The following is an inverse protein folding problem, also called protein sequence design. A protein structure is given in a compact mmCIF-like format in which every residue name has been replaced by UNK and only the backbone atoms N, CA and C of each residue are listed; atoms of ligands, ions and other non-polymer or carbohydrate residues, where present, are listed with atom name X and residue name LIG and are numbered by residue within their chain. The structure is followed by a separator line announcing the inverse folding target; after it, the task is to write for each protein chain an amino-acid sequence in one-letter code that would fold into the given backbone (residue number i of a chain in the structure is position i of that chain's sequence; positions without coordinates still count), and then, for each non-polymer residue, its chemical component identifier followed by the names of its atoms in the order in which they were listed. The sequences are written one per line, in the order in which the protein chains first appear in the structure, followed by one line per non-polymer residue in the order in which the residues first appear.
data_IF_536149637547
#
_entry.id   IF_536149637547
#
_cell.length_a   1.000
_cell.length_b   1.000
_cell.length_c   1.000
_cell.angle_alpha   90.00
_cell.angle_beta   90.00
_cell.angle_gamma   90.00
#
_symmetry.space_group_name_H-M   'P 1'
#
loop_
_entity.id
_entity.type
_entity.pdbx_description
1 polymer ?
2 non-polymer ?
3 water ?
#
# COMPACT_ATOMS: atom_id res chain seq x y z
N UNK A 5 -9.49 7.69 10.82
CA UNK A 5 -8.80 6.59 11.51
C UNK A 5 -8.02 7.09 12.74
N UNK A 6 -8.22 6.40 13.86
CA UNK A 6 -7.50 6.73 15.08
C UNK A 6 -7.43 5.51 15.99
N UNK A 7 -6.46 5.55 16.89
CA UNK A 7 -6.39 4.63 18.01
C UNK A 7 -6.60 5.46 19.25
N UNK A 8 -7.35 4.97 20.23
CA UNK A 8 -7.58 5.76 21.43
C UNK A 8 -6.39 5.72 22.39
N UNK A 9 -6.34 6.73 23.25
CA UNK A 9 -5.30 6.82 24.25
C UNK A 9 -5.35 5.65 25.25
N UNK A 10 -6.56 5.28 25.65
CA UNK A 10 -6.73 4.09 26.50
C UNK A 10 -6.20 2.81 25.85
N UNK A 11 -6.42 2.64 24.55
CA UNK A 11 -5.86 1.49 23.79
C UNK A 11 -4.34 1.50 23.75
N UNK A 12 -3.74 2.68 23.60
CA UNK A 12 -2.30 2.81 23.61
C UNK A 12 -1.71 2.56 25.00
N UNK A 13 -2.42 3.00 26.03
CA UNK A 13 -1.95 2.77 27.38
C UNK A 13 -1.90 1.27 27.66
N UNK A 14 -2.96 0.56 27.26
CA UNK A 14 -3.04 -0.88 27.49
C UNK A 14 -1.98 -1.65 26.74
N UNK A 15 -1.55 -1.12 25.59
CA UNK A 15 -0.56 -1.82 24.78
C UNK A 15 0.87 -1.51 25.22
N UNK A 16 1.02 -0.55 26.13
CA UNK A 16 2.33 -0.15 26.61
C UNK A 16 3.05 0.87 25.73
N UNK A 17 2.29 1.61 24.92
CA UNK A 17 2.90 2.55 23.96
C UNK A 17 3.74 3.64 24.67
N UNK A 18 3.30 4.02 25.87
CA UNK A 18 3.96 5.05 26.66
C UNK A 18 5.25 4.62 27.39
N UNK A 19 5.60 3.34 27.36
CA UNK A 19 6.85 2.90 28.04
C UNK A 19 8.12 3.23 27.22
N UNK A 20 8.88 4.20 27.69
CA UNK A 20 10.14 4.56 27.04
C UNK A 20 11.29 3.72 27.58
N UNK A 21 12.50 3.98 27.09
CA UNK A 21 13.69 3.37 27.64
C UNK A 21 14.10 4.02 28.97
N UNK A 22 15.01 3.35 29.68
CA UNK A 22 15.66 3.95 30.85
C UNK A 22 16.23 5.31 30.45
N UNK A 23 16.16 6.27 31.36
CA UNK A 23 16.58 7.63 31.04
C UNK A 23 18.06 7.69 30.64
N UNK A 24 18.88 6.81 31.18
CA UNK A 24 20.31 6.84 30.85
C UNK A 24 20.56 6.57 29.35
N UNK A 25 19.58 6.01 28.66
CA UNK A 25 19.71 5.69 27.24
C UNK A 25 19.08 6.72 26.28
N UNK A 26 18.52 7.81 26.81
CA UNK A 26 17.71 8.67 25.98
C UNK A 26 18.51 9.46 24.97
N UNK A 27 17.83 9.89 23.91
CA UNK A 27 18.32 10.92 23.02
C UNK A 27 17.55 12.19 23.39
N UNK A 28 18.28 13.24 23.81
CA UNK A 28 17.71 14.55 24.20
C UNK A 28 16.77 15.16 23.19
N UNK A 29 16.93 14.81 21.92
CA UNK A 29 16.00 15.28 20.89
C UNK A 29 14.55 14.80 21.09
N UNK A 30 14.35 13.77 21.92
CA UNK A 30 12.99 13.27 22.15
C UNK A 30 12.29 13.98 23.32
N UNK A 31 12.98 14.94 23.93
CA UNK A 31 12.39 15.73 25.02
C UNK A 31 10.96 16.28 24.79
N UNK A 32 10.68 16.85 23.60
CA UNK A 32 9.31 17.38 23.46
C UNK A 32 8.23 16.30 23.54
N UNK A 33 8.58 15.03 23.40
CA UNK A 33 7.58 13.97 23.36
C UNK A 33 7.52 13.18 24.66
N UNK A 34 8.36 13.58 25.61
CA UNK A 34 8.47 12.90 26.89
C UNK A 34 7.63 13.57 27.96
N UNK A 35 6.86 12.77 28.67
CA UNK A 35 5.98 13.27 29.73
C UNK A 35 6.72 13.47 31.04
N UNK A 36 7.63 12.56 31.34
CA UNK A 36 8.40 12.61 32.57
C UNK A 36 9.13 11.31 32.79
N UNK A 37 9.63 11.12 34.01
CA UNK A 37 10.36 9.91 34.38
C UNK A 37 9.79 9.31 35.66
N UNK A 38 9.64 7.99 35.69
CA UNK A 38 9.32 7.28 36.90
C UNK A 38 10.33 6.17 37.01
N UNK A 39 10.91 5.99 38.20
CA UNK A 39 11.87 4.92 38.45
C UNK A 39 12.97 4.86 37.41
N UNK A 40 13.58 6.00 37.10
CA UNK A 40 14.67 6.08 36.11
C UNK A 40 14.27 5.60 34.69
N UNK A 41 12.97 5.67 34.41
CA UNK A 41 12.48 5.31 33.09
C UNK A 41 11.62 6.44 32.52
N UNK A 42 11.85 6.78 31.25
CA UNK A 42 11.08 7.83 30.58
C UNK A 42 9.66 7.39 30.19
N UNK A 43 8.69 8.25 30.47
CA UNK A 43 7.29 8.03 30.08
C UNK A 43 6.97 8.89 28.85
N UNK A 44 6.46 8.26 27.79
CA UNK A 44 6.17 8.97 26.55
C UNK A 44 4.79 9.65 26.66
N UNK A 45 4.68 10.90 26.23
CA UNK A 45 3.45 11.68 26.36
C UNK A 45 2.44 11.33 25.26
N UNK A 46 1.46 10.50 25.59
CA UNK A 46 0.47 10.03 24.63
C UNK A 46 -0.43 11.18 24.15
N UNK A 47 -0.37 12.29 24.86
CA UNK A 47 -1.11 13.51 24.51
C UNK A 47 -0.57 14.00 23.19
N UNK A 48 0.70 13.69 22.95
CA UNK A 48 1.36 13.97 21.67
C UNK A 48 1.26 12.80 20.69
N UNK A 49 1.38 11.57 21.17
CA UNK A 49 1.30 10.41 20.27
C UNK A 49 -0.02 10.38 19.49
N UNK A 50 -1.13 10.63 20.16
CA UNK A 50 -2.44 10.45 19.51
C UNK A 50 -2.62 11.41 18.31
N UNK A 51 -2.48 12.74 18.50
CA UNK A 51 -2.63 13.57 17.28
C UNK A 51 -1.52 13.35 16.23
N UNK A 52 -0.31 13.01 16.65
CA UNK A 52 0.75 12.77 15.68
C UNK A 52 0.53 11.48 14.90
N UNK A 53 -0.01 10.46 15.55
CA UNK A 53 -0.39 9.24 14.84
C UNK A 53 -1.56 9.49 13.88
N UNK A 54 -2.55 10.29 14.30
CA UNK A 54 -3.71 10.58 13.43
C UNK A 54 -3.28 11.28 12.15
N UNK A 55 -2.37 12.23 12.34
CA UNK A 55 -1.73 12.99 11.27
C UNK A 55 -1.00 12.08 10.31
N UNK A 56 -0.26 11.12 10.86
CA UNK A 56 0.42 10.13 10.03
C UNK A 56 -0.56 9.23 9.28
N UNK A 57 -1.62 8.79 9.97
CA UNK A 57 -2.60 7.91 9.35
C UNK A 57 -3.32 8.62 8.21
N UNK A 58 -3.64 9.90 8.40
CA UNK A 58 -4.37 10.66 7.40
C UNK A 58 -3.57 10.76 6.10
N UNK A 59 -2.26 11.01 6.22
CA UNK A 59 -1.43 11.14 5.02
C UNK A 59 -1.15 9.80 4.34
N UNK A 60 -1.01 8.73 5.12
CA UNK A 60 -0.90 7.39 4.55
C UNK A 60 -2.18 6.96 3.81
N UNK A 61 -3.32 7.40 4.32
CA UNK A 61 -4.60 7.16 3.68
C UNK A 61 -4.68 7.85 2.30
N UNK A 62 -4.27 9.13 2.27
CA UNK A 62 -4.16 9.88 1.02
C UNK A 62 -3.17 9.23 0.02
N UNK A 63 -1.99 8.82 0.48
CA UNK A 63 -1.06 8.15 -0.41
C UNK A 63 -1.61 6.84 -0.98
N UNK A 64 -2.28 6.05 -0.14
CA UNK A 64 -2.85 4.80 -0.61
C UNK A 64 -3.99 5.05 -1.59
N UNK A 65 -4.65 6.20 -1.48
CA UNK A 65 -5.83 6.45 -2.30
C UNK A 65 -5.46 6.93 -3.70
N UNK A 66 -4.19 7.21 -3.95
CA UNK A 66 -3.73 7.46 -5.30
C UNK A 66 -2.87 6.28 -5.75
N UNK A 67 -3.27 5.09 -5.32
CA UNK A 67 -2.60 3.85 -5.67
C UNK A 67 -1.13 3.87 -5.27
N UNK A 68 -0.80 4.55 -4.17
CA UNK A 68 0.56 4.64 -3.70
C UNK A 68 1.05 3.31 -3.16
N UNK A 69 2.34 3.03 -3.30
CA UNK A 69 2.89 1.80 -2.74
C UNK A 69 3.59 2.05 -1.40
N UNK A 70 3.24 1.24 -0.40
CA UNK A 70 3.76 1.42 0.95
C UNK A 70 4.76 0.32 1.31
N UNK A 71 5.97 0.72 1.68
CA UNK A 71 6.98 -0.24 2.14
C UNK A 71 7.07 -0.25 3.68
N UNK A 72 6.65 -1.36 4.27
CA UNK A 72 6.78 -1.62 5.69
C UNK A 72 8.18 -2.14 6.01
N UNK A 73 8.92 -1.44 6.88
CA UNK A 73 10.26 -1.86 7.24
C UNK A 73 10.38 -2.14 8.75
N UNK A 74 10.76 -3.36 9.09
CA UNK A 74 10.97 -3.72 10.48
C UNK A 74 11.69 -5.03 10.55
N UNK A 75 12.92 -5.03 11.05
CA UNK A 75 13.70 -6.25 11.02
C UNK A 75 14.10 -6.73 12.42
N UNK A 76 13.79 -5.97 13.46
CA UNK A 76 14.07 -6.45 14.82
C UNK A 76 13.06 -7.53 15.18
N UNK A 77 13.42 -8.35 16.17
CA UNK A 77 12.61 -9.49 16.58
C UNK A 77 11.13 -9.10 16.85
N UNK A 78 10.91 -8.02 17.59
CA UNK A 78 9.56 -7.64 17.97
C UNK A 78 8.67 -7.20 16.78
N UNK A 79 9.30 -6.78 15.70
CA UNK A 79 8.55 -6.23 14.56
C UNK A 79 8.41 -7.21 13.38
N UNK A 80 9.38 -8.12 13.26
CA UNK A 80 9.62 -8.84 12.02
C UNK A 80 8.41 -9.58 11.45
N UNK A 81 7.78 -10.43 12.26
CA UNK A 81 6.71 -11.27 11.71
C UNK A 81 5.45 -10.44 11.52
N UNK A 82 5.25 -9.42 12.37
CA UNK A 82 4.05 -8.57 12.30
C UNK A 82 4.07 -7.59 11.11
N UNK A 83 5.26 -7.12 10.76
CA UNK A 83 5.47 -6.27 9.60
C UNK A 83 5.00 -6.98 8.32
N UNK A 84 5.37 -8.25 8.19
CA UNK A 84 4.90 -9.09 7.09
C UNK A 84 3.39 -9.29 7.11
N UNK A 85 2.86 -9.57 8.29
CA UNK A 85 1.43 -9.81 8.44
C UNK A 85 0.67 -8.57 8.01
N UNK A 86 1.12 -7.40 8.47
CA UNK A 86 0.42 -6.16 8.17
C UNK A 86 0.45 -5.85 6.67
N UNK A 87 1.65 -5.88 6.09
CA UNK A 87 1.86 -5.63 4.67
C UNK A 87 0.98 -6.53 3.77
N UNK A 88 0.96 -7.81 4.08
CA UNK A 88 0.12 -8.74 3.32
C UNK A 88 -1.35 -8.39 3.47
N UNK A 89 -1.75 -7.98 4.68
CA UNK A 89 -3.16 -7.71 4.92
C UNK A 89 -3.71 -6.48 4.17
N UNK A 90 -2.84 -5.65 3.58
CA UNK A 90 -3.32 -4.50 2.81
C UNK A 90 -2.69 -4.45 1.42
N UNK A 91 -2.14 -5.58 0.99
CA UNK A 91 -1.55 -5.75 -0.34
C UNK A 91 -0.37 -4.85 -0.62
N UNK A 92 0.46 -4.63 0.39
CA UNK A 92 1.64 -3.80 0.19
C UNK A 92 2.91 -4.65 0.33
N UNK A 93 4.00 -4.02 0.76
CA UNK A 93 5.33 -4.58 0.62
C UNK A 93 6.10 -4.44 1.91
N UNK A 94 7.17 -5.20 2.05
CA UNK A 94 7.91 -5.21 3.30
C UNK A 94 9.37 -5.63 3.16
N UNK A 95 10.17 -5.18 4.11
CA UNK A 95 11.48 -5.73 4.36
C UNK A 95 11.49 -6.07 5.85
N UNK A 96 11.68 -7.34 6.19
CA UNK A 96 11.63 -7.73 7.59
C UNK A 96 12.76 -8.63 8.09
N UNK A 97 13.80 -8.84 7.30
CA UNK A 97 14.88 -9.71 7.77
C UNK A 97 16.16 -8.92 7.95
N UNK A 98 16.58 -8.22 6.90
CA UNK A 98 17.69 -7.29 7.01
C UNK A 98 17.83 -6.45 5.74
N UNK A 99 18.29 -5.23 5.96
CA UNK A 99 18.33 -4.21 4.93
C UNK A 99 19.69 -4.23 4.25
N UNK A 100 19.69 -4.41 2.93
CA UNK A 100 20.91 -4.29 2.13
C UNK A 100 21.09 -2.86 1.63
N UNK A 101 22.23 -2.26 1.96
CA UNK A 101 22.55 -0.91 1.51
C UNK A 101 22.34 -0.77 0.02
N UNK A 102 21.53 0.22 -0.38
CA UNK A 102 21.21 0.43 -1.77
C UNK A 102 19.90 -0.15 -2.27
N UNK A 103 19.13 -0.82 -1.41
CA UNK A 103 17.83 -1.34 -1.85
C UNK A 103 16.96 -0.27 -2.51
N UNK A 104 17.05 0.96 -2.01
CA UNK A 104 16.30 2.06 -2.58
C UNK A 104 17.18 2.90 -3.50
N UNK A 105 18.35 3.31 -3.01
CA UNK A 105 19.16 4.26 -3.79
C UNK A 105 19.80 3.60 -5.02
N UNK A 106 20.00 2.29 -4.98
CA UNK A 106 20.48 1.60 -6.18
C UNK A 106 19.38 0.69 -6.73
N UNK A 107 18.18 1.24 -6.85
CA UNK A 107 17.00 0.48 -7.25
C UNK A 107 17.08 -0.20 -8.63
N UNK A 108 17.76 0.41 -9.59
CA UNK A 108 17.94 -0.20 -10.91
C UNK A 108 18.71 -1.52 -10.84
N UNK A 109 19.58 -1.66 -9.85
CA UNK A 109 20.31 -2.91 -9.64
C UNK A 109 19.40 -3.93 -8.95
N UNK A 110 18.66 -3.49 -7.96
CA UNK A 110 17.70 -4.35 -7.28
C UNK A 110 16.73 -4.98 -8.29
N UNK A 111 16.32 -4.20 -9.30
CA UNK A 111 15.40 -4.67 -10.31
C UNK A 111 15.94 -5.91 -11.02
N UNK A 112 17.23 -5.89 -11.34
CA UNK A 112 17.87 -7.05 -11.98
C UNK A 112 18.00 -8.22 -11.01
N UNK A 113 18.29 -7.91 -9.75
CA UNK A 113 18.37 -8.95 -8.73
C UNK A 113 17.03 -9.66 -8.56
N UNK A 114 15.94 -8.96 -8.86
CA UNK A 114 14.61 -9.55 -8.72
C UNK A 114 14.38 -10.59 -9.80
N UNK A 115 14.80 -10.31 -11.03
CA UNK A 115 14.70 -11.28 -12.11
C UNK A 115 15.60 -12.47 -11.83
N UNK A 116 16.76 -12.20 -11.24
CA UNK A 116 17.67 -13.29 -10.90
C UNK A 116 17.03 -14.20 -9.86
N UNK A 117 16.29 -13.61 -8.92
CA UNK A 117 15.53 -14.37 -7.92
C UNK A 117 14.51 -15.27 -8.59
N UNK A 118 13.78 -14.72 -9.55
CA UNK A 118 12.72 -15.49 -10.20
C UNK A 118 13.29 -16.64 -11.05
N UNK A 119 14.44 -16.40 -11.69
CA UNK A 119 15.11 -17.45 -12.45
C UNK A 119 15.59 -18.60 -11.53
N UNK A 120 16.21 -18.25 -10.40
CA UNK A 120 16.60 -19.24 -9.39
C UNK A 120 15.38 -19.97 -8.80
N UNK A 121 14.25 -19.26 -8.65
CA UNK A 121 12.98 -19.89 -8.22
C UNK A 121 12.59 -21.03 -9.15
N UNK A 122 12.58 -20.72 -10.45
CA UNK A 122 12.29 -21.71 -11.49
C UNK A 122 13.31 -22.88 -11.46
N UNK A 123 14.60 -22.56 -11.46
CA UNK A 123 15.67 -23.56 -11.47
C UNK A 123 15.57 -24.59 -10.33
N UNK A 124 15.15 -24.13 -9.14
CA UNK A 124 15.12 -25.01 -7.98
C UNK A 124 13.94 -25.96 -8.07
N UNK A 125 12.94 -25.57 -8.85
CA UNK A 125 11.69 -26.34 -9.00
C UNK A 125 11.75 -27.32 -10.18
N UNK A 126 12.33 -26.89 -11.30
CA UNK A 126 12.28 -27.69 -12.52
C UNK A 126 13.47 -28.65 -12.70
N UNK A 127 14.21 -28.89 -11.62
CA UNK A 127 15.25 -29.91 -11.62
C UNK A 127 16.64 -29.49 -12.09
N UNK A 128 16.83 -28.20 -12.36
CA UNK A 128 18.13 -27.70 -12.82
C UNK A 128 19.21 -27.93 -11.76
N UNK A 129 18.82 -27.77 -10.48
CA UNK A 129 19.74 -27.91 -9.36
C UNK A 129 20.24 -29.34 -9.18
N UNK A 130 19.43 -30.31 -9.63
CA UNK A 130 19.77 -31.71 -9.46
C UNK A 130 20.79 -32.19 -10.50
N UNK A 131 20.87 -31.46 -11.61
CA UNK A 131 21.83 -31.77 -12.66
C UNK A 131 23.22 -31.16 -12.36
N UNK A 132 23.30 -30.36 -11.31
CA UNK A 132 24.57 -29.74 -10.87
C UNK A 132 25.32 -30.63 -9.88
N UNK A 133 26.60 -30.37 -9.66
CA UNK A 133 27.30 -30.99 -8.55
C UNK A 133 26.77 -30.44 -7.23
N UNK A 134 27.03 -31.14 -6.12
CA UNK A 134 26.64 -30.65 -4.81
C UNK A 134 27.24 -29.28 -4.51
N UNK A 135 28.54 -29.11 -4.78
CA UNK A 135 29.21 -27.83 -4.55
C UNK A 135 28.55 -26.67 -5.34
N UNK A 136 28.16 -26.93 -6.58
CA UNK A 136 27.51 -25.89 -7.39
C UNK A 136 26.08 -25.61 -6.93
N UNK A 137 25.31 -26.67 -6.72
CA UNK A 137 23.92 -26.55 -6.35
C UNK A 137 23.78 -25.79 -5.03
N UNK A 138 24.73 -26.00 -4.13
CA UNK A 138 24.78 -25.26 -2.88
C UNK A 138 25.05 -23.76 -3.08
N UNK A 139 25.90 -23.41 -4.05
CA UNK A 139 26.16 -22.01 -4.38
C UNK A 139 24.87 -21.30 -4.77
N UNK A 140 24.11 -21.90 -5.68
CA UNK A 140 22.85 -21.34 -6.17
C UNK A 140 21.78 -21.32 -5.10
N UNK A 141 21.76 -22.35 -4.25
CA UNK A 141 20.81 -22.41 -3.15
C UNK A 141 21.07 -21.31 -2.11
N UNK A 142 22.33 -21.03 -1.81
CA UNK A 142 22.62 -19.95 -0.88
C UNK A 142 22.30 -18.58 -1.50
N UNK A 143 22.53 -18.43 -2.80
CA UNK A 143 22.19 -17.18 -3.48
C UNK A 143 20.68 -16.96 -3.43
N UNK A 144 19.92 -18.02 -3.69
CA UNK A 144 18.45 -17.97 -3.62
C UNK A 144 17.94 -17.63 -2.21
N UNK A 145 18.64 -18.13 -1.20
CA UNK A 145 18.35 -17.81 0.20
C UNK A 145 18.54 -16.32 0.49
N UNK A 146 19.71 -15.79 0.12
CA UNK A 146 20.00 -14.36 0.27
C UNK A 146 18.96 -13.48 -0.42
N UNK A 147 18.64 -13.78 -1.67
CA UNK A 147 17.69 -12.98 -2.43
C UNK A 147 16.27 -13.05 -1.85
N UNK A 148 15.84 -14.23 -1.44
CA UNK A 148 14.49 -14.37 -0.91
C UNK A 148 14.34 -13.69 0.46
N UNK A 149 15.35 -13.84 1.33
CA UNK A 149 15.28 -13.20 2.64
C UNK A 149 15.17 -11.68 2.54
N UNK A 150 15.94 -11.09 1.63
CA UNK A 150 16.01 -9.64 1.49
C UNK A 150 15.00 -9.01 0.51
N UNK A 151 14.65 -9.73 -0.56
CA UNK A 151 13.80 -9.14 -1.60
C UNK A 151 12.42 -9.78 -1.70
N UNK A 152 12.19 -10.84 -0.93
CA UNK A 152 10.96 -11.61 -1.02
C UNK A 152 9.68 -10.80 -0.80
N UNK A 153 9.76 -9.78 0.06
CA UNK A 153 8.60 -8.95 0.33
C UNK A 153 8.38 -7.82 -0.66
N UNK A 154 9.30 -7.65 -1.61
CA UNK A 154 9.16 -6.56 -2.56
C UNK A 154 9.27 -6.99 -4.02
N UNK A 155 9.27 -8.28 -4.27
CA UNK A 155 9.58 -8.72 -5.62
C UNK A 155 8.51 -8.33 -6.63
N UNK A 156 7.31 -7.99 -6.17
CA UNK A 156 6.27 -7.48 -7.06
C UNK A 156 5.97 -5.99 -6.85
N UNK A 157 6.90 -5.25 -6.25
CA UNK A 157 6.67 -3.83 -6.00
C UNK A 157 6.71 -3.06 -7.32
N UNK A 158 7.69 -3.36 -8.17
CA UNK A 158 7.70 -2.81 -9.52
C UNK A 158 8.24 -1.40 -9.69
N UNK A 159 8.77 -0.82 -8.62
CA UNK A 159 9.37 0.49 -8.66
C UNK A 159 9.57 0.99 -7.25
N UNK A 160 10.09 2.21 -7.10
CA UNK A 160 10.24 2.81 -5.77
C UNK A 160 8.90 2.95 -5.06
N UNK A 161 8.89 2.72 -3.74
CA UNK A 161 7.70 2.98 -2.93
C UNK A 161 7.38 4.46 -2.87
N UNK A 162 6.16 4.79 -2.49
CA UNK A 162 5.73 6.17 -2.37
C UNK A 162 5.80 6.64 -0.92
N UNK A 163 5.99 5.69 0.00
CA UNK A 163 6.19 5.97 1.43
C UNK A 163 6.85 4.79 2.15
N UNK A 164 7.50 5.09 3.27
CA UNK A 164 8.01 4.07 4.18
C UNK A 164 7.31 4.13 5.52
N UNK A 165 6.89 2.97 6.02
CA UNK A 165 6.49 2.89 7.41
C UNK A 165 7.48 2.01 8.18
N UNK A 166 8.10 2.61 9.18
CA UNK A 166 9.26 2.03 9.84
C UNK A 166 9.01 1.76 11.33
N UNK A 167 9.34 0.56 11.77
CA UNK A 167 9.42 0.28 13.20
C UNK A 167 10.85 0.44 13.71
N UNK A 168 11.07 1.47 14.53
CA UNK A 168 12.36 1.75 15.24
C UNK A 168 13.30 2.51 14.32
N UNK A 169 13.26 3.83 14.45
CA UNK A 169 14.03 4.73 13.62
C UNK A 169 15.56 4.53 13.70
N UNK A 170 16.07 4.21 14.88
CA UNK A 170 17.52 4.05 15.01
C UNK A 170 17.95 2.72 14.42
N UNK A 171 17.22 1.66 14.75
CA UNK A 171 17.52 0.36 14.19
C UNK A 171 17.47 0.38 12.64
N UNK A 172 16.54 1.14 12.05
CA UNK A 172 16.45 1.20 10.59
C UNK A 172 17.00 2.49 9.95
N UNK A 173 18.02 3.09 10.54
CA UNK A 173 18.55 4.35 10.07
C UNK A 173 19.07 4.32 8.62
N UNK A 174 19.60 3.18 8.19
CA UNK A 174 20.11 3.08 6.82
C UNK A 174 18.99 3.32 5.81
N UNK A 175 17.89 2.59 5.94
CA UNK A 175 16.74 2.72 5.05
C UNK A 175 16.16 4.12 5.08
N UNK A 176 16.10 4.70 6.27
CA UNK A 176 15.52 6.03 6.45
C UNK A 176 16.33 7.08 5.68
N UNK A 177 17.66 6.93 5.74
CA UNK A 177 18.57 7.84 5.05
C UNK A 177 18.45 7.69 3.52
N UNK A 178 18.25 6.48 3.03
CA UNK A 178 18.05 6.30 1.59
C UNK A 178 16.76 6.98 1.16
N UNK A 179 15.69 6.78 1.93
CA UNK A 179 14.43 7.44 1.61
C UNK A 179 14.59 8.96 1.63
N UNK A 180 15.25 9.51 2.64
CA UNK A 180 15.54 10.95 2.69
C UNK A 180 16.16 11.45 1.40
N UNK A 181 17.20 10.76 0.93
CA UNK A 181 17.90 11.13 -0.29
C UNK A 181 17.01 11.10 -1.52
N UNK A 182 16.03 10.19 -1.51
CA UNK A 182 15.13 10.08 -2.65
C UNK A 182 13.85 10.90 -2.48
N UNK A 183 13.70 11.57 -1.34
CA UNK A 183 12.54 12.40 -1.13
C UNK A 183 11.29 11.59 -0.83
N UNK A 184 11.47 10.33 -0.47
CA UNK A 184 10.37 9.46 -0.07
C UNK A 184 10.03 9.69 1.40
N UNK A 185 8.78 10.05 1.69
CA UNK A 185 8.40 10.37 3.08
C UNK A 185 8.50 9.16 4.03
N UNK A 186 9.05 9.43 5.21
CA UNK A 186 9.23 8.41 6.22
C UNK A 186 8.27 8.61 7.38
N UNK A 187 7.46 7.57 7.64
CA UNK A 187 6.59 7.45 8.82
C UNK A 187 7.21 6.45 9.78
N UNK A 188 7.46 6.85 11.01
CA UNK A 188 8.18 5.93 11.89
C UNK A 188 7.79 6.04 13.34
N UNK A 189 7.80 4.89 14.01
CA UNK A 189 7.71 4.80 15.46
C UNK A 189 9.06 5.19 16.04
N UNK A 190 9.10 6.25 16.84
CA UNK A 190 10.36 6.72 17.39
C UNK A 190 10.33 6.61 18.92
N UNK A 191 11.21 5.78 19.47
CA UNK A 191 11.25 5.51 20.91
C UNK A 191 12.16 6.57 21.58
N UNK A 192 12.24 6.58 22.90
CA UNK A 192 12.93 7.68 23.60
C UNK A 192 14.47 7.66 23.45
N UNK A 193 15.02 6.57 22.94
CA UNK A 193 16.47 6.46 22.73
C UNK A 193 16.89 6.79 21.31
N UNK A 194 15.97 7.32 20.50
CA UNK A 194 16.22 7.43 19.07
C UNK A 194 16.28 8.88 18.55
N UNK A 195 16.92 9.05 17.39
CA UNK A 195 16.96 10.34 16.69
C UNK A 195 15.79 10.50 15.69
N UNK A 196 14.91 11.47 15.96
CA UNK A 196 13.72 11.75 15.12
C UNK A 196 13.99 12.57 13.84
N UNK A 197 15.20 13.10 13.68
CA UNK A 197 15.51 14.08 12.63
C UNK A 197 15.25 13.62 11.20
N UNK A 198 15.50 12.36 10.90
CA UNK A 198 15.28 11.88 9.54
C UNK A 198 13.82 11.50 9.27
N UNK A 199 12.99 11.55 10.29
CA UNK A 199 11.63 11.06 10.18
C UNK A 199 10.65 12.20 9.86
N UNK A 200 9.89 12.02 8.79
CA UNK A 200 8.99 13.08 8.34
C UNK A 200 7.73 13.13 9.21
N UNK A 201 7.20 11.95 9.50
CA UNK A 201 6.05 11.85 10.37
C UNK A 201 6.44 11.02 11.57
N UNK A 202 6.89 11.64 12.64
CA UNK A 202 7.31 10.82 13.76
C UNK A 202 6.10 10.48 14.64
N UNK A 203 6.12 9.26 15.14
CA UNK A 203 5.11 8.76 16.02
C UNK A 203 5.85 8.36 17.28
N UNK A 204 5.79 9.19 18.34
CA UNK A 204 6.51 8.84 19.56
C UNK A 204 5.88 7.63 20.24
N UNK A 205 6.63 6.56 20.42
CA UNK A 205 6.08 5.40 21.06
C UNK A 205 7.07 4.26 21.23
N UNK A 206 6.69 3.35 22.12
CA UNK A 206 7.39 2.09 22.37
C UNK A 206 7.54 1.28 21.09
N UNK A 207 8.77 0.90 20.75
CA UNK A 207 9.00 0.06 19.58
C UNK A 207 9.53 -1.33 19.98
N UNK A 208 9.33 -1.75 21.23
CA UNK A 208 9.94 -3.00 21.71
C UNK A 208 8.92 -4.09 22.10
N UNK A 209 7.66 -3.73 22.21
CA UNK A 209 6.61 -4.68 22.57
C UNK A 209 5.80 -5.11 21.34
N UNK A 210 5.70 -6.43 21.14
CA UNK A 210 4.95 -6.99 20.01
C UNK A 210 3.53 -6.45 20.03
N UNK A 211 2.95 -6.34 21.21
CA UNK A 211 1.58 -5.84 21.30
C UNK A 211 1.46 -4.36 20.91
N UNK A 212 2.50 -3.56 21.16
CA UNK A 212 2.48 -2.16 20.78
C UNK A 212 2.65 -2.06 19.27
N UNK A 213 3.59 -2.85 18.74
CA UNK A 213 3.90 -2.90 17.32
C UNK A 213 2.68 -3.35 16.53
N UNK A 214 1.97 -4.33 17.08
CA UNK A 214 0.75 -4.84 16.49
C UNK A 214 -0.34 -3.78 16.47
N UNK A 215 -0.45 -3.00 17.54
CA UNK A 215 -1.42 -1.92 17.58
C UNK A 215 -1.18 -0.91 16.47
N UNK A 216 0.08 -0.52 16.22
CA UNK A 216 0.40 0.50 15.20
C UNK A 216 0.10 -0.01 13.78
N UNK A 217 0.64 -1.18 13.48
CA UNK A 217 0.54 -1.77 12.17
C UNK A 217 -0.91 -2.06 11.82
N UNK A 218 -1.71 -2.45 12.81
CA UNK A 218 -3.12 -2.71 12.57
C UNK A 218 -3.84 -1.45 12.09
N UNK A 219 -3.60 -0.34 12.76
CA UNK A 219 -4.25 0.91 12.40
C UNK A 219 -3.75 1.35 11.03
N UNK A 220 -2.47 1.14 10.75
CA UNK A 220 -1.90 1.50 9.45
C UNK A 220 -2.52 0.69 8.31
N UNK A 221 -2.67 -0.62 8.54
CA UNK A 221 -3.17 -1.51 7.49
C UNK A 221 -4.62 -1.18 7.18
N UNK A 222 -5.40 -0.89 8.22
CA UNK A 222 -6.78 -0.49 8.04
C UNK A 222 -6.89 0.79 7.20
N UNK A 223 -6.07 1.79 7.51
CA UNK A 223 -6.24 3.07 6.83
C UNK A 223 -5.78 2.91 5.39
N UNK A 224 -4.88 1.98 5.14
CA UNK A 224 -4.40 1.75 3.78
C UNK A 224 -5.46 1.03 2.96
N UNK A 225 -6.12 0.06 3.57
CA UNK A 225 -7.26 -0.60 2.93
C UNK A 225 -8.37 0.40 2.62
N UNK A 226 -8.64 1.33 3.54
CA UNK A 226 -9.69 2.34 3.33
C UNK A 226 -9.32 3.31 2.21
N UNK A 227 -8.04 3.69 2.13
CA UNK A 227 -7.57 4.51 1.03
C UNK A 227 -7.75 3.84 -0.32
N UNK A 228 -7.40 2.57 -0.42
CA UNK A 228 -7.54 1.85 -1.69
C UNK A 228 -9.00 1.71 -2.12
N UNK A 229 -9.84 1.20 -1.23
CA UNK A 229 -11.20 0.82 -1.58
C UNK A 229 -12.14 2.01 -1.68
N UNK A 230 -11.94 2.97 -0.76
CA UNK A 230 -12.86 4.09 -0.57
C UNK A 230 -14.22 3.61 -0.05
N UNK A 231 -14.20 2.46 0.63
CA UNK A 231 -15.41 1.88 1.24
C UNK A 231 -16.17 2.88 2.11
N UNK A 232 -15.52 3.33 3.18
CA UNK A 232 -16.20 4.15 4.18
C UNK A 232 -16.45 5.58 3.71
N UNK A 233 -15.60 6.07 2.81
CA UNK A 233 -15.70 7.44 2.32
C UNK A 233 -16.88 7.60 1.35
N UNK A 234 -16.92 6.75 0.32
CA UNK A 234 -17.98 6.78 -0.69
C UNK A 234 -19.35 6.59 -0.05
N UNK A 235 -19.38 5.82 1.03
CA UNK A 235 -20.61 5.54 1.76
C UNK A 235 -21.10 6.77 2.53
N UNK A 236 -20.19 7.43 3.24
CA UNK A 236 -20.52 8.63 4.01
C UNK A 236 -20.59 9.87 3.13
N UNK A 237 -21.13 9.72 1.92
CA UNK A 237 -21.39 10.85 1.02
C UNK A 237 -22.91 10.99 0.84
N UNK A 238 -23.64 10.07 1.47
CA UNK A 238 -25.10 10.04 1.40
C UNK A 238 -25.71 10.88 2.54
N UNK A 239 -24.87 11.34 3.45
CA UNK A 239 -25.32 12.11 4.61
C UNK A 239 -24.99 13.60 4.46
N UNK A 240 -24.23 13.92 3.42
CA UNK A 240 -23.73 15.27 3.18
C UNK A 240 -24.78 16.22 2.61
N UNK A 241 -25.95 15.69 2.24
CA UNK A 241 -26.98 16.49 1.59
C UNK A 241 -28.34 15.79 1.49
N UNK A 242 -29.37 16.60 1.21
CA UNK A 242 -30.74 16.13 1.01
C UNK A 242 -30.87 15.15 -0.17
N UNK A 243 -31.49 13.99 0.11
CA UNK A 243 -31.72 12.97 -0.92
C UNK A 243 -33.16 12.46 -0.92
N UNK A 244 -34.10 13.31 -0.47
CA UNK A 244 -35.47 12.89 -0.27
C UNK A 244 -36.43 13.09 -1.44
N UNK A 245 -35.91 13.25 -2.65
CA UNK A 245 -36.79 13.25 -3.82
C UNK A 245 -37.49 11.91 -3.91
N UNK A 246 -38.75 11.94 -4.32
CA UNK A 246 -39.49 10.72 -4.56
C UNK A 246 -39.00 10.07 -5.85
N UNK A 247 -39.14 8.75 -5.95
CA UNK A 247 -38.83 8.06 -7.20
C UNK A 247 -39.66 8.68 -8.33
N UNK A 248 -40.92 8.99 -8.05
CA UNK A 248 -41.82 9.52 -9.06
C UNK A 248 -41.24 10.78 -9.67
N UNK A 249 -40.82 11.72 -8.83
CA UNK A 249 -40.19 12.94 -9.32
C UNK A 249 -38.97 12.59 -10.17
N UNK A 250 -38.09 11.75 -9.64
CA UNK A 250 -36.85 11.38 -10.35
C UNK A 250 -37.11 10.67 -11.67
N UNK A 251 -38.08 9.77 -11.68
CA UNK A 251 -38.39 9.06 -12.90
C UNK A 251 -38.98 9.98 -14.00
N UNK A 252 -39.92 10.83 -13.62
CA UNK A 252 -40.53 11.80 -14.53
C UNK A 252 -39.47 12.72 -15.13
N UNK A 253 -38.54 13.16 -14.28
CA UNK A 253 -37.44 13.99 -14.74
C UNK A 253 -36.60 13.27 -15.79
N UNK A 254 -36.34 11.97 -15.57
CA UNK A 254 -35.45 11.21 -16.47
C UNK A 254 -36.10 10.98 -17.84
N UNK A 255 -37.42 11.06 -17.90
CA UNK A 255 -38.17 10.87 -19.15
C UNK A 255 -38.02 12.09 -20.05
N UNK A 256 -37.76 13.25 -19.45
CA UNK A 256 -37.56 14.47 -20.21
C UNK A 256 -36.10 14.64 -20.67
N UNK A 257 -35.25 13.70 -20.27
CA UNK A 257 -33.86 13.66 -20.71
C UNK A 257 -33.74 13.06 -22.12
N UNK A 258 -34.87 12.86 -22.78
CA UNK A 258 -34.90 12.21 -24.09
C UNK A 258 -35.04 13.22 -25.23
N UNK A 259 -33.91 13.53 -25.88
CA UNK A 259 -33.89 14.49 -26.98
C UNK A 259 -32.62 14.33 -27.83
N UNK A 260 -32.78 14.19 -29.15
CA UNK A 260 -34.09 14.07 -29.82
C UNK A 260 -34.14 12.78 -30.63
N UNK A 261 -34.04 12.91 -31.96
CA UNK A 261 -34.04 11.78 -32.90
C UNK A 261 -35.03 10.66 -32.55
N UNK A 265 -32.56 4.59 -34.27
CA UNK A 265 -31.30 5.31 -34.13
C UNK A 265 -31.02 5.70 -32.68
N UNK A 266 -29.85 5.31 -32.17
CA UNK A 266 -29.37 5.72 -30.84
C UNK A 266 -27.84 5.92 -30.80
N UNK A 267 -27.35 6.50 -29.70
CA UNK A 267 -25.91 6.68 -29.49
C UNK A 267 -25.42 5.85 -28.29
N UNK A 268 -24.18 5.38 -28.34
CA UNK A 268 -23.69 4.46 -27.31
C UNK A 268 -22.20 4.30 -27.16
N UNK A 269 -21.79 3.30 -26.40
CA UNK A 269 -20.38 3.07 -26.09
C UNK A 269 -20.02 1.59 -26.08
N UNK A 270 -19.04 1.19 -26.86
CA UNK A 270 -18.56 -0.19 -26.86
C UNK A 270 -18.01 -0.56 -25.49
N UNK A 271 -18.30 -1.77 -25.02
CA UNK A 271 -17.84 -2.20 -23.70
C UNK A 271 -17.13 -3.55 -23.75
N UNK A 272 -17.23 -4.23 -24.90
CA UNK A 272 -16.68 -5.57 -25.03
C UNK A 272 -16.67 -6.04 -26.48
N UNK A 273 -15.50 -6.49 -26.93
CA UNK A 273 -15.33 -7.00 -28.30
C UNK A 273 -14.76 -8.42 -28.33
N UNK A 274 -15.64 -9.40 -28.38
CA UNK A 274 -15.22 -10.79 -28.60
C UNK A 274 -15.67 -11.19 -29.99
N UNK A 275 -14.74 -11.68 -30.80
CA UNK A 275 -14.95 -11.92 -32.23
C UNK A 275 -16.38 -12.32 -32.63
N UNK A 276 -16.95 -11.52 -33.54
CA UNK A 276 -18.33 -11.58 -34.00
C UNK A 276 -19.38 -11.13 -32.98
N UNK A 277 -18.92 -10.66 -31.82
CA UNK A 277 -19.80 -10.07 -30.82
C UNK A 277 -19.26 -8.71 -30.35
N UNK A 278 -19.87 -7.62 -30.81
CA UNK A 278 -19.53 -6.31 -30.26
C UNK A 278 -20.65 -5.83 -29.32
N UNK A 279 -20.26 -5.38 -28.14
CA UNK A 279 -21.24 -5.04 -27.11
C UNK A 279 -21.32 -3.56 -26.86
N UNK A 280 -22.51 -3.01 -27.03
CA UNK A 280 -22.70 -1.56 -26.90
C UNK A 280 -23.68 -1.19 -25.80
N UNK A 281 -23.24 -0.35 -24.87
CA UNK A 281 -24.12 0.20 -23.86
C UNK A 281 -24.75 1.47 -24.40
N UNK A 282 -26.05 1.41 -24.69
CA UNK A 282 -26.80 2.56 -25.15
C UNK A 282 -27.84 2.97 -24.11
N UNK A 283 -27.63 2.54 -22.88
CA UNK A 283 -28.51 2.88 -21.78
C UNK A 283 -29.93 2.33 -21.82
N UNK A 284 -30.13 1.18 -22.45
CA UNK A 284 -31.44 0.54 -22.47
C UNK A 284 -31.56 -0.44 -21.29
N UNK A 285 -32.43 -1.44 -21.36
CA UNK A 285 -32.55 -2.41 -20.27
C UNK A 285 -31.33 -3.32 -20.25
N UNK A 286 -30.86 -3.65 -21.44
CA UNK A 286 -29.70 -4.50 -21.64
C UNK A 286 -28.69 -3.78 -22.53
N UNK A 287 -27.40 -4.12 -22.42
CA UNK A 287 -26.45 -3.68 -23.43
C UNK A 287 -26.81 -4.38 -24.72
N UNK A 288 -26.43 -3.81 -25.85
CA UNK A 288 -26.77 -4.38 -27.15
C UNK A 288 -25.58 -5.12 -27.72
N UNK A 289 -25.81 -6.36 -28.13
CA UNK A 289 -24.78 -7.17 -28.76
C UNK A 289 -24.98 -7.14 -30.26
N UNK A 290 -23.98 -6.60 -30.95
CA UNK A 290 -24.05 -6.36 -32.38
C UNK A 290 -23.05 -7.28 -33.07
N UNK A 291 -23.43 -7.82 -34.25
CA UNK A 291 -22.49 -8.57 -35.08
C UNK A 291 -21.29 -7.69 -35.51
N UNK A 292 -20.08 -8.24 -35.40
CA UNK A 292 -18.87 -7.48 -35.68
C UNK A 292 -18.87 -6.86 -37.09
N UNK A 293 -19.51 -7.56 -38.04
CA UNK A 293 -19.54 -7.17 -39.45
C UNK A 293 -19.90 -5.70 -39.69
N UNK A 294 -20.78 -5.13 -38.88
CA UNK A 294 -21.15 -3.73 -39.07
C UNK A 294 -19.99 -2.83 -38.68
N UNK A 295 -19.01 -3.40 -38.01
CA UNK A 295 -17.89 -2.61 -37.52
C UNK A 295 -16.56 -2.93 -38.21
N UNK A 296 -16.63 -3.57 -39.37
CA UNK A 296 -15.40 -3.92 -40.06
C UNK A 296 -15.19 -3.07 -41.31
N UNK A 297 -13.93 -2.80 -41.64
CA UNK A 297 -13.62 -2.00 -42.81
C UNK A 297 -13.50 -2.89 -44.06
N UNK A 298 -13.19 -2.27 -45.20
CA UNK A 298 -13.11 -2.97 -46.48
C UNK A 298 -12.12 -4.15 -46.47
N UNK A 299 -11.14 -4.09 -45.58
CA UNK A 299 -10.15 -5.16 -45.49
C UNK A 299 -10.55 -6.24 -44.49
N UNK A 300 -11.68 -6.05 -43.81
CA UNK A 300 -12.19 -6.98 -42.82
C UNK A 300 -11.52 -6.86 -41.45
N UNK A 301 -11.02 -5.67 -41.13
CA UNK A 301 -10.44 -5.41 -39.81
C UNK A 301 -11.41 -4.64 -38.93
N UNK A 302 -11.35 -4.88 -37.62
CA UNK A 302 -12.11 -4.08 -36.64
C UNK A 302 -11.68 -2.60 -36.54
N UNK A 303 -12.62 -1.71 -36.79
CA UNK A 303 -12.36 -0.27 -36.74
C UNK A 303 -12.44 0.33 -35.33
N UNK A 304 -13.20 -0.29 -34.44
CA UNK A 304 -13.40 0.27 -33.11
C UNK A 304 -12.71 -0.54 -32.02
N UNK A 305 -12.65 0.06 -30.83
CA UNK A 305 -11.98 -0.54 -29.68
C UNK A 305 -12.86 -0.42 -28.44
N UNK A 306 -12.66 -1.31 -27.46
CA UNK A 306 -13.41 -1.24 -26.20
C UNK A 306 -13.28 0.15 -25.58
N UNK A 307 -14.42 0.78 -25.29
CA UNK A 307 -14.42 2.15 -24.81
C UNK A 307 -14.74 3.19 -25.88
N UNK A 308 -14.72 2.78 -27.15
CA UNK A 308 -15.07 3.69 -28.25
C UNK A 308 -16.54 4.09 -28.21
N UNK A 309 -16.85 5.22 -28.83
CA UNK A 309 -18.24 5.64 -28.99
C UNK A 309 -18.75 5.24 -30.37
N UNK A 310 -20.01 4.81 -30.46
CA UNK A 310 -20.59 4.42 -31.74
C UNK A 310 -22.05 4.84 -31.87
N UNK A 311 -22.68 4.41 -32.95
CA UNK A 311 -24.11 4.62 -33.17
C UNK A 311 -24.82 3.27 -33.34
N UNK A 312 -26.15 3.27 -33.16
CA UNK A 312 -26.93 2.03 -33.21
C UNK A 312 -28.39 2.28 -33.56
N UNK A 313 -29.00 1.33 -34.26
CA UNK A 313 -30.36 1.48 -34.76
C UNK A 313 -31.39 0.83 -33.86
N UNK A 314 -32.24 1.65 -33.26
CA UNK A 314 -33.30 1.16 -32.38
C UNK A 314 -34.29 0.28 -33.13
X LIG B 1 12.90 0.83 21.94
#
# INVERSE_FOLDING_TARGET
AEFMATVSMRDMLKAGVHFGHQTRYWNPKMKPFIFGARNKVHIINLEKTVPMFNEALAELNKIASRKGKILFVGTKRAASEAVKDAALSCDQFFVNHRWLGGMLTNWKTVRQSIKRLKDLETQSQDGTFDKLTKKEALMRTRELEKLENSLGGIKDMGGLPDALFVIDADHEHIAIKEANNLGIPVFAIVDTNSDPDGVDFVIPGNDDAIRAVTLYLGAVAATVREGRSQDLASQAEESLYFQGESFAQLFEESLKEIETRPGSIVRGVVVAIDKDVVLVDAGLKSESAIPAEQFKNAQGELEIQVGDEVDVALDAVEDGFGETLL
ZN ZN
#
